data_IF_056829218179
#
_entry.id   IF_056829218179
#
_cell.length_a   1.000
_cell.length_b   1.000
_cell.length_c   1.000
_cell.angle_alpha   90.00
_cell.angle_beta   90.00
_cell.angle_gamma   90.00
#
_symmetry.space_group_name_H-M   'P 1'
#
loop_
_entity.id
_entity.type
_entity.pdbx_description
1 polymer ?
#
# COMPACT_ATOMS: atom_id res chain seq x y z
N UNK A 1 -8.25 -19.64 7.41
CA UNK A 1 -7.53 -18.60 6.17
C UNK A 1 -8.06 -19.57 5.38
N UNK A 2 -9.30 -20.61 5.04
CA UNK A 2 -9.92 -21.63 4.25
C UNK A 2 -9.72 -21.22 2.59
N UNK A 3 -10.41 -20.18 2.08
CA UNK A 3 -9.96 -19.83 0.56
C UNK A 3 -8.63 -19.58 0.38
N UNK A 4 -7.74 -19.01 0.86
CA UNK A 4 -6.58 -18.90 0.65
C UNK A 4 -5.62 -20.41 0.85
N UNK A 5 -6.39 -21.44 1.45
CA UNK A 5 -5.44 -22.85 2.10
C UNK A 5 -6.29 -23.36 0.53
N UNK A 6 -7.06 -23.54 0.31
CA UNK A 6 -8.20 -24.22 -0.95
C UNK A 6 -7.15 -23.70 -2.20
N UNK A 7 -6.83 -22.22 -2.29
CA UNK A 7 -6.36 -21.61 -3.22
C UNK A 7 -5.01 -22.28 -3.39
N UNK A 8 -4.16 -21.75 -2.58
CA UNK A 8 -2.84 -22.49 -2.15
C UNK A 8 -2.84 -24.23 -2.58
N UNK A 9 -3.07 -25.34 -2.50
CA UNK A 9 -3.68 -26.58 -2.59
C UNK A 9 -4.03 -27.30 -3.53
N UNK A 10 -4.69 -25.89 -4.91
CA UNK A 10 -3.91 -26.04 -6.20
C UNK A 10 -3.37 -26.18 -6.52
N UNK A 11 -2.18 -25.40 -6.28
CA UNK A 11 -0.96 -25.37 -6.51
C UNK A 11 0.50 -26.20 -6.14
N UNK A 12 0.03 -26.49 -4.45
CA UNK A 12 0.54 -27.24 -3.91
C UNK A 12 -0.24 -28.30 -2.89
N UNK A 13 -0.06 -29.68 -3.47
CA UNK A 13 -1.03 -30.54 -2.87
C UNK A 13 -1.33 -30.51 -0.96
N UNK A 14 0.07 -30.48 -0.45
CA UNK A 14 0.13 -30.61 0.85
C UNK A 14 0.30 -29.16 2.05
N UNK A 15 0.14 -28.68 0.59
CA UNK A 15 -0.32 -26.98 1.10
C UNK A 15 -0.77 -26.81 2.70
N UNK A 16 -2.16 -27.21 2.75
CA UNK A 16 -2.85 -27.20 3.92
C UNK A 16 -1.92 -28.14 5.32
N UNK A 17 -1.84 -28.93 4.75
CA UNK A 17 -1.33 -30.06 5.41
C UNK A 17 0.20 -29.24 6.50
N UNK A 18 0.84 -28.77 5.66
CA UNK A 18 1.87 -27.96 6.31
C UNK A 18 1.75 -26.27 6.73
N UNK A 19 0.04 -25.81 6.98
CA UNK A 19 -0.31 -24.73 6.78
C UNK A 19 -0.42 -24.58 9.03
N UNK A 20 0.91 -23.73 9.93
CA UNK A 20 0.82 -23.86 10.63
C UNK A 20 0.02 -22.33 11.53
N UNK A 21 0.15 -21.06 11.09
CA UNK A 21 -1.17 -19.80 11.40
C UNK A 21 -1.03 -18.80 9.76
N UNK A 22 -2.00 -17.94 10.03
CA UNK A 22 -2.29 -16.85 9.27
C UNK A 22 -2.61 -15.72 9.77
N UNK A 23 -2.50 -14.82 9.03
CA UNK A 23 -2.57 -13.26 9.45
C UNK A 23 -3.59 -12.47 8.17
N UNK A 24 -4.61 -11.67 7.94
CA UNK A 24 -4.68 -11.06 7.00
C UNK A 24 -5.25 -9.15 7.32
N UNK A 25 -4.39 -8.32 6.29
CA UNK A 25 -4.49 -7.35 6.62
C UNK A 25 -5.39 -6.67 5.28
N UNK A 26 -6.63 -5.73 5.80
CA UNK A 26 -7.51 -4.95 4.58
C UNK A 26 -7.42 -3.20 5.19
N UNK A 27 -5.87 -3.18 4.21
CA UNK A 27 -5.32 -2.22 4.43
C UNK A 27 -6.22 -0.49 4.30
N UNK A 28 -7.24 -0.60 3.50
CA UNK A 28 -7.93 0.16 3.58
C UNK A 28 -8.93 0.42 4.69
N UNK A 29 -9.37 -0.40 5.72
CA UNK A 29 -9.97 -0.36 6.85
C UNK A 29 -9.21 -0.10 7.88
N UNK A 30 -7.76 0.09 7.68
CA UNK A 30 -6.59 0.09 9.11
C UNK A 30 -6.94 2.00 8.71
N UNK A 31 -7.31 2.30 10.23
CA UNK A 31 -7.54 4.00 10.45
C UNK A 31 -6.91 4.82 9.84
N UNK A 32 -5.22 4.44 10.13
CA UNK A 32 -4.26 5.55 9.78
C UNK A 32 -3.93 5.58 8.39
N UNK A 33 -4.25 4.47 7.88
CA UNK A 33 -3.57 3.94 6.49
C UNK A 33 -4.27 4.23 5.50
N UNK A 34 -5.94 4.02 5.41
CA UNK A 34 -7.04 4.24 4.58
C UNK A 34 -6.72 3.78 3.03
N UNK A 35 -5.82 2.99 2.77
CA UNK A 35 -5.03 2.44 1.77
C UNK A 35 -3.72 1.66 1.66
N UNK A 36 -3.20 0.74 0.31
CA UNK A 36 -2.29 0.36 0.67
C UNK A 36 -1.28 1.29 0.49
N UNK A 37 -1.51 1.67 -0.62
CA UNK A 37 -0.26 2.59 -1.01
C UNK A 37 -1.01 3.96 -2.00
N UNK A 38 -0.49 5.18 -2.18
CA UNK A 38 -1.03 6.47 -3.03
C UNK A 38 -0.80 5.58 -4.53
N UNK A 39 -2.18 6.05 -5.30
CA UNK A 39 -1.96 6.31 -6.58
C UNK A 39 -2.04 7.47 -7.21
N UNK A 40 -1.69 7.58 -8.11
CA UNK A 40 -2.11 9.14 -8.85
C UNK A 40 -2.31 8.79 -10.38
N UNK A 41 -3.04 9.35 -10.89
CA UNK A 41 -3.49 9.55 -12.46
C UNK A 41 -2.67 10.54 -12.78
N UNK A 42 -2.47 10.79 -14.30
CA UNK A 42 -1.32 11.84 -14.90
C UNK A 42 -1.83 13.12 -14.44
N UNK A 43 -3.26 13.20 -14.62
CA UNK A 43 -4.14 14.84 -14.10
C UNK A 43 -4.12 15.07 -12.80
N UNK A 44 -4.01 13.98 -12.07
CA UNK A 44 -4.44 14.62 -10.48
C UNK A 44 -3.06 14.78 -10.21
N UNK A 45 -1.92 14.17 -10.27
CA UNK A 45 -0.60 14.57 -10.26
C UNK A 45 0.05 15.64 -10.68
N UNK A 46 -0.45 16.37 -12.28
CA UNK A 46 0.00 17.33 -12.57
C UNK A 46 -0.98 18.48 -11.87
N UNK A 47 -2.09 18.33 -11.46
CA UNK A 47 -2.90 19.24 -10.86
C UNK A 47 -2.82 19.44 -9.03
N UNK A 48 -2.10 18.74 -8.49
CA UNK A 48 -2.13 18.85 -6.86
C UNK A 48 -0.31 18.17 -6.54
N UNK A 49 0.44 18.04 -6.80
CA UNK A 49 1.42 17.16 -6.92
C UNK A 49 2.30 18.26 -6.57
N UNK A 50 2.59 19.40 -7.85
CA UNK A 50 3.28 20.82 -7.63
C UNK A 50 3.27 21.32 -6.13
N UNK A 51 2.00 21.78 -5.94
CA UNK A 51 1.13 22.24 -4.45
C UNK A 51 1.78 21.55 -3.35
N UNK A 52 1.35 20.21 -3.49
CA UNK A 52 1.95 19.69 -2.16
C UNK A 52 3.60 19.24 -1.47
N UNK A 53 4.28 18.98 -3.17
CA UNK A 53 5.54 19.44 -2.70
C UNK A 53 6.51 20.41 -2.79
N UNK A 54 5.92 22.03 -2.74
CA UNK A 54 6.17 23.28 -2.38
C UNK A 54 5.68 23.47 -0.88
N UNK A 55 4.72 23.25 -0.47
CA UNK A 55 4.35 23.39 0.86
C UNK A 55 3.62 24.59 1.51
N UNK A 56 3.53 24.87 2.40
CA UNK A 56 2.85 26.17 3.16
C UNK A 56 3.59 27.02 4.01
N UNK A 57 4.21 28.06 4.14
CA UNK A 57 4.47 28.38 5.74
C UNK A 57 5.60 27.46 6.33
N UNK A 58 5.19 27.21 7.46
CA UNK A 58 5.05 26.21 8.29
C UNK A 58 5.30 24.88 8.02
N UNK A 59 4.59 24.43 7.17
CA UNK A 59 3.88 22.87 6.91
C UNK A 59 5.04 22.76 5.49
N UNK A 60 5.51 21.33 5.83
CA UNK A 60 5.94 20.59 4.95
C UNK A 60 5.50 19.23 4.91
N UNK A 61 4.80 18.51 3.41
CA UNK A 61 4.60 16.96 3.49
C UNK A 61 5.96 16.35 2.99
N UNK A 62 5.30 14.82 3.00
CA UNK A 62 6.25 14.23 2.94
C UNK A 62 5.53 12.33 3.14
N UNK A 63 6.38 12.04 2.56
CA UNK A 63 6.16 10.08 2.56
C UNK A 63 5.97 9.63 1.16
N UNK A 64 5.61 8.63 0.86
CA UNK A 64 5.97 7.36 -0.49
C UNK A 64 5.39 8.64 -1.56
N UNK A 65 4.13 8.71 -0.93
CA UNK A 65 2.64 9.64 -2.07
C UNK A 65 3.81 11.23 -2.61
N UNK A 66 4.78 11.47 -2.12
CA UNK A 66 5.32 12.42 -2.84
C UNK A 66 7.04 12.47 -3.10
N UNK A 67 7.09 11.25 -3.72
CA UNK A 67 8.55 11.23 -4.40
C UNK A 67 8.19 9.82 -5.16
N UNK A 68 7.81 10.70 -5.91
CA UNK A 68 7.78 9.31 -8.02
C UNK A 68 7.44 8.56 -7.37
N UNK A 69 7.82 7.43 -6.39
CA UNK A 69 7.97 5.97 -5.81
C UNK A 69 7.12 5.78 -4.69
N UNK A 70 5.85 5.64 -5.41
CA UNK A 70 4.81 5.46 -4.40
C UNK A 70 4.40 3.96 -4.14
N UNK A 71 4.19 3.45 -2.71
CA UNK A 71 4.01 2.03 -2.61
C UNK A 71 5.34 1.86 -2.13
N UNK A 72 6.78 2.28 -2.12
CA UNK A 72 7.97 1.95 -1.97
C UNK A 72 8.65 2.69 -0.45
N UNK A 73 9.27 1.70 0.76
CA UNK A 73 9.40 2.90 1.45
C UNK A 73 10.88 3.51 0.98
N UNK A 74 11.22 3.24 0.02
CA UNK A 74 12.78 4.00 -0.39
C UNK A 74 11.88 5.24 -1.20
N UNK A 75 10.31 5.39 -1.15
CA UNK A 75 9.81 6.74 -1.77
C UNK A 75 9.31 7.78 -0.31
N UNK A 76 9.15 7.11 0.87
CA UNK A 76 8.89 7.26 2.11
C UNK A 76 10.04 7.86 3.18
N UNK A 77 11.20 7.49 2.22
CA UNK A 77 12.44 8.17 3.08
C UNK A 77 13.05 9.12 2.10
#
# INVERSE_FOLDING_TARGET
AEFALAAGQKIFPQYTESFESAFSVAWHRVQYNLGGWAEWTEKTRAAAYPTLVEGEGRILLAGEHLSYLTGWQAGAI
#
